data_IF_332646297492
#
_entry.id   IF_332646297492
#
_cell.length_a   1.000
_cell.length_b   1.000
_cell.length_c   1.000
_cell.angle_alpha   90.00
_cell.angle_beta   90.00
_cell.angle_gamma   90.00
#
_symmetry.space_group_name_H-M   'P 1'
#
loop_
_entity.id
_entity.type
_entity.pdbx_description
1 polymer ?
#
# COMPACT_ATOMS: atom_id res chain seq x y z
N UNK A 1 -33.26 31.57 19.19
CA UNK A 1 -32.34 30.52 18.63
C UNK A 1 -32.32 29.83 17.26
N UNK A 2 -31.15 29.97 16.69
CA UNK A 2 -30.84 29.65 15.20
C UNK A 2 -30.35 28.35 14.79
N UNK A 3 -30.84 27.49 14.54
CA UNK A 3 -30.53 26.43 13.99
C UNK A 3 -29.13 26.80 12.91
N UNK A 4 -28.19 25.42 12.89
CA UNK A 4 -27.21 25.61 11.83
C UNK A 4 -28.10 24.84 10.83
N UNK A 5 -28.67 24.81 9.77
CA UNK A 5 -28.85 24.16 8.60
C UNK A 5 -27.26 24.83 7.96
N UNK A 6 -26.53 23.78 7.67
CA UNK A 6 -25.08 23.18 6.86
C UNK A 6 -25.49 21.69 6.74
N UNK A 7 -26.27 21.49 5.98
CA UNK A 7 -26.25 20.60 5.20
C UNK A 7 -25.55 20.04 3.72
N UNK A 8 -24.16 19.72 3.83
CA UNK A 8 -23.28 19.72 3.18
C UNK A 8 -24.13 18.64 1.96
N UNK A 9 -24.39 18.90 1.03
CA UNK A 9 -24.89 17.99 -0.45
C UNK A 9 -23.82 17.46 -0.54
N UNK A 10 -24.61 16.07 -1.03
CA UNK A 10 -23.34 14.79 -1.12
C UNK A 10 -22.67 15.03 -2.85
N UNK A 11 -21.81 14.95 -2.58
CA UNK A 11 -20.36 15.12 -4.09
C UNK A 11 -21.30 14.70 -5.26
N UNK A 12 -21.60 15.14 -6.14
CA UNK A 12 -21.63 14.89 -7.08
C UNK A 12 -19.90 14.77 -7.81
N UNK A 13 -19.66 14.10 -7.87
CA UNK A 13 -18.45 12.96 -8.52
C UNK A 13 -18.45 14.12 -10.34
N UNK A 14 -18.72 15.07 -10.30
CA UNK A 14 -18.73 15.41 -11.62
C UNK A 14 -17.28 16.69 -12.11
N UNK A 15 -16.29 15.76 -12.75
CA UNK A 15 -15.77 16.70 -13.48
C UNK A 15 -14.11 16.47 -13.41
N UNK A 16 -13.83 15.53 -12.29
CA UNK A 16 -12.21 15.48 -11.69
C UNK A 16 -12.04 13.82 -11.94
N UNK A 17 -11.36 13.69 -12.97
CA UNK A 17 -10.42 12.36 -13.40
C UNK A 17 -9.78 11.96 -12.47
N UNK A 18 -10.16 11.07 -10.86
CA UNK A 18 -9.70 11.18 -9.80
C UNK A 18 -8.86 9.67 -10.56
N UNK A 19 -7.23 10.25 -10.28
CA UNK A 19 -6.12 9.00 -10.44
C UNK A 19 -6.01 8.43 -9.06
N UNK A 20 -5.17 7.30 -9.57
CA UNK A 20 -4.99 6.51 -8.16
C UNK A 20 -4.29 7.08 -6.68
N UNK A 21 -3.63 7.98 -7.28
CA UNK A 21 -2.27 9.15 -6.71
C UNK A 21 -3.38 10.31 -6.35
N UNK A 22 -3.93 10.78 -6.97
CA UNK A 22 -4.45 12.13 -6.66
C UNK A 22 -5.74 11.90 -5.64
N UNK A 23 -6.08 10.90 -4.74
CA UNK A 23 -6.84 10.30 -4.00
C UNK A 23 -6.28 10.05 -2.56
N UNK A 24 -6.76 10.40 -1.62
CA UNK A 24 -6.36 10.78 -0.44
C UNK A 24 -7.16 9.50 0.07
N UNK A 25 -6.92 9.06 1.24
CA UNK A 25 -7.67 7.86 2.02
C UNK A 25 -8.57 7.69 2.41
N UNK A 26 -9.64 9.00 2.73
CA UNK A 26 -10.40 9.95 3.03
C UNK A 26 -12.20 9.77 1.91
N UNK A 27 -10.93 10.04 0.55
CA UNK A 27 -11.69 9.76 -0.59
C UNK A 27 -11.88 8.42 -0.59
N UNK A 28 -10.83 8.15 -0.67
CA UNK A 28 -10.36 6.18 -1.22
C UNK A 28 -12.10 5.46 0.10
N UNK A 29 -11.76 6.08 1.04
CA UNK A 29 -13.02 5.59 1.96
C UNK A 29 -14.10 5.46 1.52
N UNK A 30 -15.01 7.44 1.68
CA UNK A 30 -15.80 7.46 0.64
C UNK A 30 -16.44 6.95 -0.67
N UNK A 31 -15.41 6.40 -1.04
CA UNK A 31 -15.62 6.01 -2.66
C UNK A 31 -15.85 4.15 -2.15
N UNK A 32 -14.89 3.91 -1.33
CA UNK A 32 -15.58 2.28 -0.97
C UNK A 32 -16.82 2.10 -0.30
N UNK A 33 -17.26 2.65 0.11
CA UNK A 33 -18.09 2.77 1.63
C UNK A 33 -19.25 3.12 0.57
N UNK A 34 -19.46 3.74 -0.83
CA UNK A 34 -20.19 4.21 -1.27
C UNK A 34 -20.97 3.03 -2.55
N UNK A 35 -19.17 2.69 -2.90
CA UNK A 35 -19.80 1.14 -4.33
C UNK A 35 -20.12 -0.06 -2.99
N UNK A 36 -19.78 -0.05 -1.79
CA UNK A 36 -20.35 -1.11 -0.96
C UNK A 36 -21.86 -0.84 -0.64
N UNK A 37 -22.00 0.17 -0.17
CA UNK A 37 -23.83 0.72 -0.37
C UNK A 37 -24.65 0.08 -2.07
N UNK A 38 -24.08 0.42 -2.98
CA UNK A 38 -24.91 0.18 -4.38
C UNK A 38 -24.53 -1.09 -4.53
N UNK A 39 -23.68 -1.97 -4.15
CA UNK A 39 -23.42 -3.60 -4.54
C UNK A 39 -24.40 -4.13 -3.11
N UNK A 40 -24.75 -3.41 -1.92
CA UNK A 40 -25.31 -4.04 -1.16
C UNK A 40 -26.75 -3.80 -1.40
N UNK A 41 -27.44 -2.96 -1.88
CA UNK A 41 -28.44 -2.80 -2.98
C UNK A 41 -28.60 -3.76 -4.23
N UNK A 42 -27.64 -3.59 -4.79
CA UNK A 42 -27.87 -4.31 -5.90
C UNK A 42 -27.73 -6.33 -5.68
N UNK A 43 -27.35 -7.00 -4.80
CA UNK A 43 -27.33 -7.64 -4.42
C UNK A 43 -28.53 -7.95 -3.65
N UNK A 44 -29.39 -7.39 -2.39
CA UNK A 44 -30.41 -7.79 -2.03
C UNK A 44 -31.34 -7.73 -3.27
N UNK A 45 -31.56 -7.72 -4.58
CA UNK A 45 -32.12 -7.55 -5.51
C UNK A 45 -32.16 -8.84 -6.14
N UNK A 46 -30.96 -9.56 -6.04
CA UNK A 46 -30.18 -10.65 -6.83
C UNK A 46 -30.49 -11.84 -5.89
N UNK A 47 -30.00 -11.72 -4.41
CA UNK A 47 -29.18 -12.70 -3.71
C UNK A 47 -29.90 -13.12 -2.35
N UNK A 48 -31.19 -12.50 -2.08
CA UNK A 48 -32.00 -13.44 -1.10
C UNK A 48 -32.06 -14.44 -0.65
N UNK A 49 -31.19 -15.47 -1.75
CA UNK A 49 -31.30 -17.07 -1.89
C UNK A 49 -30.21 -17.75 -1.46
N UNK A 50 -28.81 -16.69 -1.92
CA UNK A 50 -27.52 -17.78 -1.77
C UNK A 50 -26.25 -17.58 -0.64
N UNK A 51 -26.50 -16.79 0.36
CA UNK A 51 -25.45 -16.86 1.14
C UNK A 51 -23.95 -16.72 0.98
N UNK A 52 -23.60 -15.31 0.31
CA UNK A 52 -22.73 -15.35 -0.48
C UNK A 52 -22.02 -13.98 1.01
N UNK A 53 -23.28 -13.19 1.42
CA UNK A 53 -22.81 -11.99 2.26
C UNK A 53 -21.80 -12.21 3.32
N UNK A 54 -21.79 -13.66 4.26
CA UNK A 54 -20.88 -14.22 4.87
C UNK A 54 -19.71 -13.98 4.85
N UNK A 55 -19.08 -14.40 3.28
CA UNK A 55 -17.78 -14.58 3.19
C UNK A 55 -17.06 -13.16 2.74
N UNK A 56 -17.83 -11.92 2.44
CA UNK A 56 -17.20 -10.44 1.90
C UNK A 56 -17.07 -9.79 3.60
N UNK A 57 -18.33 -9.93 4.30
CA UNK A 57 -18.36 -8.77 5.04
C UNK A 57 -18.40 -9.47 6.69
N UNK A 58 -17.43 -10.71 7.36
CA UNK A 58 -17.94 -11.16 8.15
C UNK A 58 -19.11 -10.59 9.19
N UNK A 59 -19.88 -9.83 9.03
CA UNK A 59 -21.00 -9.75 9.80
C UNK A 59 -22.33 -9.60 8.98
N UNK A 60 -23.57 -10.00 10.27
CA UNK A 60 -24.21 -10.02 9.02
C UNK A 60 -24.92 -8.56 8.70
N UNK A 61 -24.86 -8.79 7.03
CA UNK A 61 -26.20 -7.66 6.38
C UNK A 61 -27.11 -7.78 7.73
N UNK A 62 -27.76 -6.59 8.00
CA UNK A 62 -28.86 -6.64 8.22
C UNK A 62 -29.91 -6.89 7.60
N UNK A 63 -31.19 -7.77 7.70
CA UNK A 63 -31.93 -7.81 6.44
C UNK A 63 -32.33 -6.36 5.67
N UNK A 64 -32.21 -6.52 4.67
CA UNK A 64 -32.56 -5.29 3.71
C UNK A 64 -34.07 -5.54 3.87
N UNK A 65 -34.59 -5.23 4.55
CA UNK A 65 -36.24 -5.20 4.60
C UNK A 65 -37.33 -4.50 2.73
N UNK A 66 -37.86 -5.45 2.66
CA UNK A 66 -38.27 -4.71 1.47
C UNK A 66 -38.88 -3.10 1.48
N UNK A 67 -38.50 -2.41 2.51
CA UNK A 67 -38.81 -1.17 2.36
C UNK A 67 -37.42 -0.31 1.74
N UNK A 68 -36.24 -0.79 1.78
CA UNK A 68 -35.01 -0.34 0.76
C UNK A 68 -35.11 0.29 -0.75
N UNK A 69 -36.03 -1.07 -1.15
CA UNK A 69 -36.40 -0.77 -2.58
C UNK A 69 -37.00 0.84 -2.77
N UNK A 70 -36.30 1.64 -3.01
CA UNK A 70 -36.67 2.88 -3.90
C UNK A 70 -36.32 4.26 -3.23
N UNK A 71 -35.98 3.84 -1.96
CA UNK A 71 -35.38 5.20 -1.30
C UNK A 71 -33.94 5.62 -1.02
N UNK A 72 -33.67 6.73 -0.93
CA UNK A 72 -32.45 6.87 -0.37
C UNK A 72 -31.56 5.83 0.55
N UNK A 73 -30.28 5.63 0.40
CA UNK A 73 -30.31 4.38 1.25
C UNK A 73 -29.65 5.18 2.24
N UNK A 74 -30.27 4.79 3.86
CA UNK A 74 -30.53 5.52 5.03
C UNK A 74 -28.87 6.51 5.38
N UNK A 75 -28.54 7.40 5.82
CA UNK A 75 -27.84 7.85 6.76
C UNK A 75 -27.15 7.22 7.02
N UNK A 76 -27.69 6.23 8.04
CA UNK A 76 -27.61 5.10 9.05
C UNK A 76 -26.82 4.37 8.67
N UNK A 77 -27.23 3.65 7.49
CA UNK A 77 -26.59 2.56 6.88
C UNK A 77 -25.25 2.65 6.32
N UNK A 78 -25.07 4.02 6.00
CA UNK A 78 -23.96 4.68 5.59
C UNK A 78 -22.72 4.95 6.83
N UNK A 79 -23.28 5.42 7.84
CA UNK A 79 -22.84 5.71 9.20
C UNK A 79 -22.34 3.99 10.13
N UNK A 80 -22.96 3.19 9.70
CA UNK A 80 -22.43 1.90 10.48
C UNK A 80 -21.54 1.08 9.42
N UNK A 81 -21.95 0.98 8.18
CA UNK A 81 -20.32 0.86 7.28
C UNK A 81 -19.16 1.69 7.75
N UNK A 82 -19.37 2.86 7.53
CA UNK A 82 -18.02 4.07 8.46
C UNK A 82 -17.86 3.42 9.58
N UNK A 83 -18.12 3.33 10.80
CA UNK A 83 -17.86 2.79 11.74
C UNK A 83 -17.33 0.97 11.83
N UNK A 84 -18.01 0.03 10.59
CA UNK A 84 -17.15 -0.93 10.96
C UNK A 84 -15.82 -0.83 9.84
N UNK A 85 -15.96 -0.41 9.22
CA UNK A 85 -15.00 -0.20 8.03
C UNK A 85 -13.71 -0.75 8.52
N UNK A 86 -12.65 -0.15 9.79
CA UNK A 86 -11.63 -0.77 10.07
C UNK A 86 -11.52 -2.39 9.99
N UNK A 87 -12.49 -2.78 10.68
CA UNK A 87 -13.02 -4.10 10.75
C UNK A 87 -12.86 -5.27 9.29
N UNK A 88 -13.27 -4.78 8.80
CA UNK A 88 -13.85 -5.43 7.14
C UNK A 88 -12.49 -5.92 6.41
N UNK A 89 -12.35 -7.21 6.10
CA UNK A 89 -11.13 -7.63 5.29
C UNK A 89 -11.38 -7.15 3.90
N UNK A 90 -12.19 -7.21 3.02
CA UNK A 90 -12.70 -6.16 2.23
C UNK A 90 -11.75 -5.03 2.09
N UNK A 91 -12.12 -3.99 2.98
CA UNK A 91 -11.11 -2.58 3.30
C UNK A 91 -9.83 -2.75 3.63
N UNK A 92 -9.83 -3.71 4.53
CA UNK A 92 -8.25 -3.91 4.88
C UNK A 92 -6.86 -4.30 3.46
N UNK A 93 -7.87 -4.79 3.05
CA UNK A 93 -7.23 -5.25 1.27
C UNK A 93 -7.00 -4.45 0.65
N UNK A 94 -8.62 -3.42 0.45
CA UNK A 94 -8.19 -2.47 -0.44
C UNK A 94 -7.49 -1.50 -0.09
N UNK A 95 -7.20 -1.14 1.29
CA UNK A 95 -6.20 -0.16 2.10
C UNK A 95 -4.93 -0.78 2.01
N UNK A 96 -4.79 -1.87 1.73
CA UNK A 96 -3.09 -2.39 1.90
C UNK A 96 -2.84 -2.37 0.19
N UNK A 97 -3.41 -2.47 -0.62
CA UNK A 97 -3.40 -2.64 -2.20
C UNK A 97 -2.97 -0.77 -2.54
N UNK A 98 -3.63 0.19 -2.13
CA UNK A 98 -3.34 1.40 -2.07
C UNK A 98 -2.39 1.95 -1.43
N UNK A 99 -1.81 1.31 -0.03
CA UNK A 99 -0.64 1.69 0.25
C UNK A 99 0.97 1.06 -0.19
N UNK A 100 0.59 0.21 -0.46
CA UNK A 100 1.64 -0.67 -1.86
C UNK A 100 1.67 -0.10 -2.79
N UNK A 101 0.72 -0.01 -3.56
CA UNK A 101 0.38 0.66 -5.27
C UNK A 101 1.02 2.20 -5.09
N UNK A 102 0.78 3.13 -4.33
CA UNK A 102 0.53 4.31 -4.23
C UNK A 102 2.11 4.85 -3.60
N UNK A 103 1.86 4.12 -2.25
CA UNK A 103 2.60 4.70 -0.99
C UNK A 103 3.83 3.80 -1.28
N UNK A 104 4.11 2.56 -1.96
CA UNK A 104 5.21 1.48 -1.94
C UNK A 104 5.04 0.91 -0.65
N UNK A 105 4.34 1.08 0.49
CA UNK A 105 4.12 0.51 1.25
C UNK A 105 3.89 -1.03 1.52
N UNK A 106 4.42 -2.00 1.65
CA UNK A 106 3.94 -3.43 1.33
C UNK A 106 3.31 -3.57 2.73
N UNK A 107 2.41 -4.73 2.94
CA UNK A 107 1.44 -5.47 4.03
C UNK A 107 1.74 -5.53 5.31
N UNK A 108 1.82 -4.92 6.66
CA UNK A 108 2.47 -5.18 7.93
C UNK A 108 2.01 -6.30 8.43
N UNK A 109 0.90 -6.57 7.98
CA UNK A 109 0.68 -8.37 8.18
C UNK A 109 1.05 -9.06 8.23
N UNK A 110 1.97 -8.99 7.23
CA UNK A 110 2.96 -10.27 6.67
C UNK A 110 1.84 -11.05 5.44
N UNK A 111 1.10 -10.57 5.18
CA UNK A 111 0.28 -11.49 3.96
C UNK A 111 1.17 -11.13 2.52
N UNK A 112 0.97 -12.12 1.97
CA UNK A 112 1.93 -11.93 0.51
C UNK A 112 1.10 -10.83 -0.26
N UNK A 113 1.61 -9.88 -0.53
CA UNK A 113 1.28 -8.93 -1.85
C UNK A 113 0.36 -9.64 -2.94
N UNK A 114 0.61 -10.47 -3.47
CA UNK A 114 0.29 -11.65 -4.45
C UNK A 114 -1.28 -12.09 -3.81
N UNK A 115 -1.21 -12.67 -2.51
CA UNK A 115 -2.72 -12.94 -2.10
C UNK A 115 -3.73 -12.17 -1.73
N UNK A 116 -3.21 -10.73 -1.47
CA UNK A 116 -3.81 -9.77 -1.27
C UNK A 116 -4.36 -8.78 -2.51
N UNK A 117 -3.73 -8.95 -3.46
CA UNK A 117 -4.20 -8.65 -5.38
C UNK A 117 -5.17 -9.39 -5.57
N UNK A 118 -4.88 -10.70 -5.15
CA UNK A 118 -6.00 -11.77 -5.70
C UNK A 118 -7.34 -11.66 -5.03
N UNK A 119 -7.29 -11.17 -4.00
CA UNK A 119 -8.43 -10.64 -3.36
C UNK A 119 -9.14 -9.49 -3.75
N UNK A 120 -7.84 -8.66 -3.73
CA UNK A 120 -8.61 -7.09 -4.31
C UNK A 120 -9.17 -7.52 -5.73
N UNK A 121 -8.41 -7.94 -6.84
CA UNK A 121 -9.52 -8.93 -7.88
C UNK A 121 -10.66 -9.32 -7.66
N UNK A 122 -11.06 -10.02 -6.76
CA UNK A 122 -12.77 -10.18 -6.72
C UNK A 122 -13.49 -9.43 -5.68
N UNK A 123 -12.63 -8.44 -5.01
CA UNK A 123 -13.61 -7.18 -4.66
C UNK A 123 -13.63 -6.70 -5.96
N UNK A 124 -13.41 -6.24 -6.72
CA UNK A 124 -13.12 -5.11 -7.59
C UNK A 124 -13.85 -5.56 -8.75
N UNK A 125 -14.04 -6.85 -9.12
CA UNK A 125 -14.65 -7.03 -9.86
C UNK A 125 -16.52 -7.15 -9.85
N UNK A 126 -16.52 -7.53 -7.93
CA UNK A 126 -18.06 -7.54 -7.65
C UNK A 126 -18.41 -6.49 -7.79
N UNK A 127 -17.09 -5.10 -7.83
CA UNK A 127 -17.89 -3.26 -7.48
C UNK A 127 -18.06 -3.17 -9.46
N UNK A 128 -17.13 -4.02 -10.04
CA UNK A 128 -17.43 -3.60 -11.58
C UNK A 128 -18.90 -4.49 -11.78
N UNK A 129 -18.72 -5.37 -11.46
CA UNK A 129 -20.38 -5.91 -12.09
C UNK A 129 -21.73 -4.81 -11.70
N UNK A 130 -21.81 -4.15 -11.02
CA UNK A 130 -22.62 -3.48 -10.54
C UNK A 130 -22.86 -2.06 -10.76
N UNK A 131 -20.74 -1.99 -10.85
CA UNK A 131 -20.88 0.08 -10.73
C UNK A 131 -19.85 0.34 -11.24
N UNK A 132 -19.62 -0.27 -12.87
CA UNK A 132 -18.14 -0.16 -13.34
C UNK A 132 -17.00 1.39 -13.43
N UNK A 133 -17.92 2.52 -13.48
CA UNK A 133 -17.36 3.46 -14.20
C UNK A 133 -16.75 3.91 -12.64
N UNK A 134 -17.43 3.68 -11.95
CA UNK A 134 -16.65 3.46 -10.59
C UNK A 134 -15.86 2.91 -9.29
N UNK A 135 -16.04 2.00 -10.04
CA UNK A 135 -14.78 0.71 -9.51
C UNK A 135 -13.34 1.07 -10.63
N UNK A 136 -13.71 1.72 -11.78
CA UNK A 136 -12.54 1.53 -12.17
C UNK A 136 -10.98 2.44 -11.60
N UNK A 137 -11.19 3.39 -10.59
CA UNK A 137 -10.31 3.36 -9.39
C UNK A 137 -9.75 2.51 -8.75
N UNK A 138 -10.74 1.71 -8.20
CA UNK A 138 -10.12 0.27 -7.94
C UNK A 138 -9.08 -0.60 -8.32
N UNK A 139 -9.69 -0.71 -9.78
CA UNK A 139 -9.24 -1.96 -10.64
C UNK A 139 -7.55 -1.01 -10.82
N UNK A 140 -7.69 0.42 -11.35
CA UNK A 140 -6.48 0.93 -11.40
C UNK A 140 -5.61 0.99 -9.95
N UNK A 141 -5.85 1.25 -9.15
CA UNK A 141 -5.19 0.45 -7.72
C UNK A 141 -4.15 -0.75 -7.71
N UNK A 142 -5.63 -1.77 -8.16
CA UNK A 142 -4.64 -3.34 -8.55
C UNK A 142 -3.97 -3.19 -9.15
N UNK A 143 -4.24 -2.83 -10.28
CA UNK A 143 -2.70 -2.99 -11.53
C UNK A 143 -2.26 -2.21 -10.69
N UNK A 144 -1.67 -0.89 -10.49
CA UNK A 144 -0.29 -0.29 -9.73
C UNK A 144 0.07 -1.62 -8.43
N UNK A 145 -0.61 -1.83 -7.60
CA UNK A 145 0.09 -3.09 -6.57
C UNK A 145 0.19 -4.30 -7.60
N UNK A 146 -0.08 -4.11 -8.34
CA UNK A 146 0.66 -5.51 -9.08
C UNK A 146 1.87 -5.04 -9.92
N UNK A 147 1.59 -4.06 -10.81
CA UNK A 147 2.88 -3.79 -11.20
C UNK A 147 4.54 -3.42 -10.42
N UNK A 148 3.98 -3.21 -9.41
CA UNK A 148 4.72 -2.79 -8.23
C UNK A 148 5.62 -4.50 -7.87
N UNK A 149 4.51 -5.41 -7.75
CA UNK A 149 4.57 -6.78 -7.28
C UNK A 149 5.97 -7.23 -8.48
N UNK A 150 5.28 -7.16 -9.79
CA UNK A 150 6.51 -7.42 -10.46
C UNK A 150 7.78 -6.65 -10.98
N UNK A 151 7.94 -5.68 -10.00
CA UNK A 151 9.20 -4.86 -10.05
C UNK A 151 9.82 -5.76 -9.16
N UNK A 152 9.35 -6.09 -7.92
CA UNK A 152 10.27 -6.69 -6.97
C UNK A 152 10.36 -8.33 -7.68
N UNK A 153 9.93 -8.73 -8.33
CA UNK A 153 10.68 -10.56 -8.92
C UNK A 153 11.36 -10.27 -9.93
N UNK A 154 12.63 -11.18 -9.44
CA UNK A 154 13.47 -10.86 -10.73
C UNK A 154 13.23 -11.21 -11.51
N UNK A 155 12.43 -12.00 -11.98
CA UNK A 155 11.63 -12.66 -13.45
C UNK A 155 10.21 -11.92 -13.39
N UNK A 156 10.07 -11.05 -12.85
CA UNK A 156 8.67 -9.85 -13.17
C UNK A 156 8.23 -9.79 -14.54
N UNK A 157 7.08 -9.46 -15.00
CA UNK A 157 7.07 -9.34 -16.19
C UNK A 157 6.53 -7.95 -16.12
N UNK A 158 7.27 -6.80 -16.50
CA UNK A 158 7.29 -4.92 -16.78
C UNK A 158 7.02 -4.85 -17.74
N UNK A 159 5.62 -4.06 -18.41
CA UNK A 159 5.14 -3.56 -19.59
C UNK A 159 5.49 -2.13 -19.49
N UNK A 160 5.60 -1.87 -20.78
CA UNK A 160 5.06 -0.41 -20.96
C UNK A 160 3.94 0.24 -20.31
N UNK A 161 2.63 -0.69 -20.43
CA UNK A 161 1.58 0.15 -19.08
C UNK A 161 1.81 0.14 -17.91
N UNK A 162 2.48 -0.70 -16.98
CA UNK A 162 2.95 -1.21 -16.09
C UNK A 162 4.24 -0.06 -15.75
N UNK A 163 5.20 0.31 -16.89
CA UNK A 163 6.03 1.69 -16.51
C UNK A 163 5.05 2.82 -16.66
N UNK A 164 4.49 3.33 -17.36
CA UNK A 164 3.04 4.46 -17.91
C UNK A 164 2.26 4.49 -16.61
N UNK A 165 1.99 3.48 -16.00
CA UNK A 165 1.21 3.70 -13.98
C UNK A 165 1.84 4.28 -13.08
N UNK A 166 3.23 3.20 -12.82
CA UNK A 166 4.14 3.40 -12.01
C UNK A 166 4.94 4.79 -11.99
N UNK A 167 5.32 5.57 -13.26
CA UNK A 167 5.84 6.45 -13.43
C UNK A 167 4.59 7.54 -13.15
N UNK A 168 3.72 7.75 -13.69
CA UNK A 168 2.44 8.61 -14.12
C UNK A 168 2.78 9.60 -15.17
N UNK A 169 3.14 9.02 -16.23
CA UNK A 169 4.04 9.44 -17.36
C UNK A 169 3.20 8.48 -19.18
N UNK A 170 3.20 9.03 -19.38
CA UNK A 170 2.33 8.76 -21.12
C UNK A 170 3.83 7.98 -21.53
N UNK A 171 3.43 6.51 -22.59
CA UNK A 171 3.83 5.88 -23.08
C UNK A 171 5.17 6.47 -24.09
N UNK A 172 4.86 7.24 -24.66
CA UNK A 172 5.73 7.85 -25.24
C UNK A 172 7.27 8.43 -24.67
N UNK A 173 6.93 8.65 -23.12
CA UNK A 173 8.39 9.04 -22.57
C UNK A 173 8.61 7.66 -21.54
N UNK A 174 8.02 6.40 -21.73
CA UNK A 174 8.95 5.19 -21.77
C UNK A 174 9.34 4.76 -23.27
N UNK A 175 9.03 5.02 -24.17
CA UNK A 175 9.28 4.37 -25.41
C UNK A 175 10.97 5.92 -25.82
N UNK A 176 10.44 6.72 -25.22
CA UNK A 176 11.80 7.85 -25.56
C UNK A 176 12.75 6.90 -24.68
N UNK A 177 12.80 6.74 -23.67
CA UNK A 177 13.70 5.87 -22.43
C UNK A 177 14.35 4.45 -22.98
N UNK A 178 13.52 4.27 -23.33
CA UNK A 178 13.89 2.99 -24.74
C UNK A 178 15.00 3.08 -25.51
N UNK A 179 14.56 4.15 -26.15
CA UNK A 179 15.43 4.66 -27.67
C UNK A 179 16.82 4.90 -26.99
N UNK A 180 17.12 5.90 -25.76
CA UNK A 180 17.86 5.98 -25.31
C UNK A 180 18.72 5.22 -24.36
N UNK A 181 17.93 4.05 -24.43
CA UNK A 181 19.18 3.30 -23.88
C UNK A 181 18.75 3.34 -22.26
N UNK A 182 18.26 3.70 -21.71
CA UNK A 182 18.07 3.87 -19.83
C UNK A 182 17.05 2.45 -19.19
N UNK A 183 16.26 2.16 -20.68
CA UNK A 183 15.80 0.56 -20.40
C UNK A 183 16.50 -0.48 -20.72
N UNK A 184 16.75 -1.20 -20.18
CA UNK A 184 16.83 -2.87 -20.15
C UNK A 184 15.48 -3.96 -21.20
N UNK A 185 15.43 -3.69 -22.27
CA UNK A 185 14.36 -4.86 -22.45
C UNK A 185 14.81 -5.35 -23.70
N UNK A 186 13.23 -6.78 -23.45
CA UNK A 186 13.71 -7.60 -24.47
C UNK A 186 12.52 -7.44 -25.35
N UNK A 187 12.47 -8.03 -26.45
CA UNK A 187 11.34 -7.90 -27.57
C UNK A 187 10.81 -9.48 -28.26
N UNK A 188 9.51 -9.65 -28.10
CA UNK A 188 9.51 -11.02 -28.15
C UNK A 188 7.96 -10.41 -29.37
N UNK A 189 8.22 -10.71 -30.45
CA UNK A 189 6.91 -10.08 -31.31
C UNK A 189 6.31 -8.95 -31.00
N UNK A 190 5.46 -8.33 -30.63
CA UNK A 190 4.69 -6.98 -30.83
C UNK A 190 5.00 -7.06 -28.67
N UNK A 191 5.00 -7.87 -28.21
CA UNK A 191 5.40 -7.48 -26.14
C UNK A 191 6.65 -6.87 -26.23
N UNK A 192 6.91 -6.20 -25.35
CA UNK A 192 7.95 -5.53 -25.13
C UNK A 192 7.79 -6.11 -23.23
N UNK A 193 8.97 -6.58 -22.81
CA UNK A 193 8.77 -6.62 -21.52
C UNK A 193 10.36 -5.83 -21.07
N UNK A 194 10.17 -5.66 -19.66
CA UNK A 194 11.33 -4.68 -19.10
C UNK A 194 12.24 -6.19 -18.19
N UNK A 195 13.38 -5.42 -18.08
CA UNK A 195 14.62 -6.18 -16.82
C UNK A 195 13.71 -5.23 -15.71
N UNK A 196 13.11 -6.16 -14.88
CA UNK A 196 12.78 -5.14 -13.39
C UNK A 196 13.78 -4.33 -13.00
N UNK A 197 15.13 -4.61 -12.90
CA UNK A 197 16.08 -4.22 -12.29
C UNK A 197 16.53 -2.67 -12.80
N UNK A 198 16.45 -3.10 -14.26
CA UNK A 198 16.85 -1.35 -15.04
C UNK A 198 15.67 -0.63 -14.89
N UNK A 199 14.32 -1.51 -15.14
CA UNK A 199 12.81 -0.92 -14.89
C UNK A 199 12.74 0.25 -13.08
N UNK A 200 13.24 -0.32 -11.96
CA UNK A 200 13.41 0.12 -11.14
C UNK A 200 14.13 1.03 -11.07
N UNK A 201 15.33 1.39 -11.86
CA UNK A 201 16.74 2.47 -11.19
C UNK A 201 15.66 3.22 -12.25
N UNK A 202 15.25 3.44 -13.53
CA UNK A 202 14.63 4.06 -14.21
C UNK A 202 13.66 5.18 -13.50
N UNK A 203 12.65 4.13 -12.36
CA UNK A 203 11.43 4.89 -12.15
C UNK A 203 12.08 5.22 -10.49
N UNK A 204 13.47 4.94 -9.69
CA UNK A 204 13.51 6.65 -8.62
C UNK A 204 13.74 7.35 -9.54
N UNK A 205 14.32 8.56 -10.22
CA UNK A 205 14.03 9.78 -10.73
C UNK A 205 13.14 10.19 -11.32
N UNK A 206 11.69 9.53 -10.78
CA UNK A 206 10.64 9.86 -11.59
C UNK A 206 9.39 10.53 -10.43
N UNK A 207 9.29 11.66 -10.56
CA UNK A 207 8.32 12.10 -9.35
C UNK A 207 7.05 11.67 -9.05
N UNK A 208 6.41 11.07 -9.92
CA UNK A 208 5.12 10.17 -10.11
C UNK A 208 5.32 8.87 -8.63
N UNK A 209 6.60 8.30 -8.85
CA UNK A 209 7.33 7.24 -8.10
C UNK A 209 7.67 6.90 -6.72
N UNK A 210 7.11 6.26 -5.80
CA UNK A 210 7.38 6.48 -4.92
C UNK A 210 8.28 4.84 -4.80
N UNK A 211 9.59 4.79 -4.11
CA UNK A 211 10.37 3.56 -3.65
C UNK A 211 9.40 2.75 -3.34
N UNK A 212 9.35 1.34 -3.48
CA UNK A 212 8.77 0.23 -2.01
C UNK A 212 9.83 0.06 -1.10
N UNK A 213 9.15 0.58 -0.18
CA UNK A 213 9.51 0.79 1.12
C UNK A 213 10.70 -0.85 1.33
N UNK A 214 11.85 -0.77 1.76
CA UNK A 214 12.19 -2.10 1.53
C UNK A 214 11.33 -2.67 3.00
N UNK A 215 10.95 -4.12 2.72
CA UNK A 215 10.05 -4.78 4.14
C UNK A 215 11.53 -5.98 4.24
N UNK A 216 12.22 -5.82 4.99
CA UNK A 216 12.81 -6.86 5.61
C UNK A 216 12.10 -7.71 6.55
N UNK A 217 10.89 -8.88 5.90
CA UNK A 217 10.44 -9.44 6.45
C UNK A 217 10.96 -10.40 7.15
N UNK A 218 10.94 -10.19 9.10
CA UNK A 218 11.34 -11.23 9.94
C UNK A 218 12.66 -10.94 9.66
N UNK A 219 13.09 -9.51 9.96
CA UNK A 219 14.14 -9.36 11.35
C UNK A 219 13.86 -9.44 12.24
N UNK A 220 14.31 -10.46 12.99
CA UNK A 220 14.43 -10.94 14.57
C UNK A 220 14.47 -9.76 15.38
N UNK A 221 14.66 -8.82 15.26
CA UNK A 221 15.53 -7.61 16.30
C UNK A 221 15.30 -7.67 17.50
N UNK A 222 14.14 -8.48 18.04
CA UNK A 222 13.53 -9.15 19.42
C UNK A 222 14.55 -9.95 19.69
N UNK A 223 15.30 -10.62 19.32
CA UNK A 223 16.42 -11.45 20.23
C UNK A 223 18.12 -10.84 19.88
N UNK A 224 18.23 -9.49 19.66
CA UNK A 224 18.82 -8.50 19.27
C UNK A 224 19.47 -7.71 20.45
N UNK A 225 20.67 -8.52 21.33
CA UNK A 225 20.93 -7.87 22.98
C UNK A 225 22.62 -7.38 22.89
N UNK A 226 23.14 -7.32 21.93
CA UNK A 226 24.49 -7.24 21.90
C UNK A 226 24.79 -5.84 20.68
N UNK A 227 25.27 -4.84 21.04
CA UNK A 227 26.03 -3.97 20.00
C UNK A 227 26.31 -4.45 18.74
N UNK A 228 27.39 -5.97 18.63
CA UNK A 228 27.66 -6.39 17.43
C UNK A 228 26.55 -7.31 16.76
N UNK A 229 25.68 -7.73 17.57
CA UNK A 229 24.68 -8.47 16.60
C UNK A 229 24.01 -7.26 15.76
N UNK A 230 23.63 -6.02 16.67
CA UNK A 230 23.16 -4.65 16.15
C UNK A 230 23.65 -4.42 14.81
N UNK A 231 24.89 -4.51 15.12
CA UNK A 231 26.14 -3.90 13.84
C UNK A 231 25.89 -4.92 12.73
N UNK A 232 25.69 -6.09 12.75
CA UNK A 232 26.35 -7.46 11.97
C UNK A 232 24.16 -6.96 11.35
N UNK A 233 23.45 -7.14 12.33
CA UNK A 233 22.05 -6.35 11.15
C UNK A 233 21.68 -5.73 10.88
N UNK A 234 22.24 -4.49 10.75
CA UNK A 234 22.58 -3.40 9.77
C UNK A 234 23.28 -3.59 8.33
N UNK A 235 24.66 -3.93 8.77
CA UNK A 235 25.49 -4.32 7.66
C UNK A 235 24.63 -5.58 6.77
N UNK A 236 24.35 -6.36 7.29
CA UNK A 236 23.25 -7.50 6.05
C UNK A 236 22.54 -6.79 5.29
N UNK A 237 21.27 -5.87 6.51
CA UNK A 237 20.54 -5.08 5.22
C UNK A 237 21.22 -4.64 4.19
N UNK A 238 22.15 -3.95 4.66
CA UNK A 238 22.57 -2.75 3.48
C UNK A 238 22.34 -3.78 3.01
N UNK A 239 23.63 -4.52 2.92
CA UNK A 239 24.16 -5.49 1.44
C UNK A 239 22.90 -5.85 0.59
N UNK A 240 21.55 -6.53 1.19
CA UNK A 240 20.53 -6.64 0.91
C UNK A 240 19.75 -5.88 0.19
N UNK A 241 20.14 -4.18 0.53
CA UNK A 241 19.67 -3.26 -0.11
C UNK A 241 20.25 -3.34 -1.53
N UNK A 242 21.26 -2.90 -1.27
CA UNK A 242 22.33 -3.01 -2.22
C UNK A 242 22.21 -3.53 -3.42
N UNK A 243 21.93 -5.12 -3.30
CA UNK A 243 21.77 -6.09 -3.69
C UNK A 243 20.39 -5.69 -5.05
N UNK A 244 19.78 -5.90 -3.92
CA UNK A 244 18.45 -5.29 -4.91
C UNK A 244 17.91 -4.12 -5.42
N UNK A 245 19.29 -3.38 -5.42
CA UNK A 245 18.95 -2.14 -6.16
C UNK A 245 18.25 -1.04 -5.72
N UNK A 246 17.99 -0.80 -4.30
CA UNK A 246 17.22 -0.27 -3.50
C UNK A 246 18.66 0.99 -3.10
N UNK A 247 18.57 2.20 -4.06
CA UNK A 247 19.52 3.06 -3.84
C UNK A 247 18.74 4.32 -3.32
N UNK A 248 18.38 3.63 -1.89
CA UNK A 248 18.16 5.29 -1.14
C UNK A 248 19.00 6.04 -0.39
N UNK A 249 19.09 7.02 -0.28
CA UNK A 249 19.61 7.80 0.27
C UNK A 249 19.80 7.56 1.93
N UNK A 250 20.77 7.06 2.67
CA UNK A 250 20.22 6.91 4.17
C UNK A 250 19.72 8.27 4.95
N UNK A 251 18.97 8.07 6.07
CA UNK A 251 18.56 9.46 6.81
C UNK A 251 19.66 10.06 7.32
N UNK A 252 20.86 9.49 7.67
CA UNK A 252 21.81 9.90 8.27
C UNK A 252 23.52 10.01 7.22
N UNK A 253 24.04 11.11 8.15
CA UNK A 253 25.02 10.95 7.05
C UNK A 253 26.10 9.32 7.02
N UNK A 254 27.12 9.41 6.17
CA UNK A 254 27.67 8.34 5.40
C UNK A 254 28.88 8.08 7.44
N UNK A 255 29.65 9.21 7.71
CA UNK A 255 29.95 8.37 8.94
C UNK A 255 29.16 8.13 10.33
N UNK A 256 27.87 8.90 10.42
CA UNK A 256 26.84 8.00 11.28
C UNK A 256 26.62 6.92 10.61
N UNK A 257 26.46 6.65 9.70
CA UNK A 257 26.26 5.27 8.64
C UNK A 257 27.29 3.89 9.02
N UNK A 258 28.54 4.35 9.15
CA UNK A 258 29.54 3.96 9.57
C UNK A 258 29.62 3.69 10.86
N UNK A 259 29.40 4.38 11.87
CA UNK A 259 29.07 3.95 13.21
C UNK A 259 28.11 3.21 13.61
N UNK A 260 26.98 3.20 12.83
CA UNK A 260 26.40 1.98 13.22
C UNK A 260 26.41 0.80 13.13
N UNK A 261 27.11 1.04 11.92
CA UNK A 261 27.58 -0.13 11.33
C UNK A 261 28.67 -1.19 11.71
N UNK A 262 29.41 -0.34 12.84
CA UNK A 262 30.20 -0.90 13.89
C UNK A 262 29.99 -1.02 15.54
N UNK A 263 28.00 -0.71 15.60
CA UNK A 263 27.66 -1.16 16.87
C UNK A 263 27.73 0.42 17.48
N UNK A 264 27.89 1.57 17.02
CA UNK A 264 28.09 2.67 17.65
C UNK A 264 26.73 3.44 17.64
N UNK A 265 25.66 3.52 18.39
CA UNK A 265 24.81 4.52 17.86
C UNK A 265 25.23 5.35 18.81
N UNK A 266 25.55 6.87 18.25
CA UNK A 266 25.60 8.02 18.49
C UNK A 266 24.69 9.14 18.33
N UNK A 267 23.50 8.91 18.17
CA UNK A 267 22.35 9.57 17.21
C UNK A 267 21.46 9.47 18.32
N UNK A 268 20.77 10.84 18.26
CA UNK A 268 19.62 11.28 19.34
C UNK A 268 18.70 9.68 19.02
N UNK A 269 17.68 9.49 19.92
CA UNK A 269 17.13 8.48 20.02
C UNK A 269 15.76 8.64 19.05
N UNK A 270 15.14 9.96 18.66
CA UNK A 270 14.13 10.31 17.66
C UNK A 270 14.58 9.69 16.25
N UNK A 271 16.26 9.65 15.91
CA UNK A 271 16.64 9.01 14.71
C UNK A 271 16.22 7.63 14.61
N UNK A 272 15.70 7.07 15.26
CA UNK A 272 15.46 5.59 15.54
C UNK A 272 14.47 5.39 14.65
N UNK A 273 13.13 6.64 14.33
CA UNK A 273 12.51 5.60 13.38
C UNK A 273 12.49 6.16 11.91
N UNK A 274 13.49 7.29 11.53
CA UNK A 274 14.09 7.55 10.02
C UNK A 274 15.03 6.07 9.86
N UNK A 275 15.32 5.53 10.88
CA UNK A 275 16.81 4.53 10.49
C UNK A 275 15.82 2.82 10.33
N UNK A 276 14.66 3.27 11.19
CA UNK A 276 13.65 2.00 10.80
C UNK A 276 13.37 2.15 9.86
N UNK A 277 12.57 2.57 9.14
CA UNK A 277 11.66 3.22 8.24
C UNK A 277 13.03 2.62 6.66
N UNK A 278 14.00 3.19 6.68
CA UNK A 278 15.22 3.27 5.89
C UNK A 278 15.76 1.97 5.78
N UNK A 279 15.66 0.88 6.93
CA UNK A 279 16.48 -0.29 7.08
C UNK A 279 14.76 -1.61 6.76
N UNK A 280 13.54 -0.92 6.43
CA UNK A 280 12.26 -1.29 6.80
C UNK A 280 11.91 -2.45 7.92
N UNK A 281 12.37 -2.15 8.90
CA UNK A 281 11.92 -2.45 10.26
C UNK A 281 10.97 -2.12 10.88
N UNK A 282 10.21 -2.45 11.73
CA UNK A 282 8.76 -2.22 12.15
C UNK A 282 9.51 -1.03 13.35
N UNK A 283 8.90 -0.20 13.36
CA UNK A 283 9.65 1.36 13.91
C UNK A 283 9.26 1.39 15.39
N UNK A 284 8.25 0.47 16.00
CA UNK A 284 8.27 0.29 17.71
C UNK A 284 9.63 -0.90 18.00
N UNK A 285 9.50 -2.24 17.35
CA UNK A 285 10.68 -3.39 17.63
C UNK A 285 11.52 -3.02 17.22
N UNK A 286 11.77 -1.74 16.19
CA UNK A 286 13.43 -1.34 16.11
C UNK A 286 13.76 -0.56 17.27
N UNK A 287 13.19 0.78 17.93
CA UNK A 287 13.27 1.47 19.06
C UNK A 287 13.37 0.95 20.11
N UNK A 288 12.46 -0.57 20.35
CA UNK A 288 13.03 -1.44 21.21
C UNK A 288 14.35 -2.07 21.51
N UNK A 289 14.57 -2.80 20.06
CA UNK A 289 15.76 -2.82 20.20
C UNK A 289 16.92 -1.98 20.54
N UNK A 290 17.17 -0.40 19.83
CA UNK A 290 17.72 0.26 20.05
C UNK A 290 17.64 0.57 21.42
N UNK A 291 17.27 0.88 21.82
CA UNK A 291 17.05 0.89 23.63
C UNK A 291 17.36 0.15 24.13
N UNK A 292 17.38 -1.08 24.03
CA UNK A 292 17.60 -2.55 24.71
C UNK A 292 19.02 -2.77 24.66
N UNK A 293 19.88 -2.45 23.68
CA UNK A 293 21.54 -2.34 23.23
C UNK A 293 21.76 -1.25 23.50
N UNK A 294 21.33 0.05 23.34
CA UNK A 294 22.14 1.23 23.73
C UNK A 294 21.80 2.47 25.08
N UNK A 295 20.35 2.20 25.18
CA UNK A 295 20.14 2.77 26.49
C UNK A 295 19.45 2.03 27.97
N UNK A 296 20.38 0.82 28.04
CA UNK A 296 19.40 -0.38 28.60
C UNK A 296 18.43 0.41 30.34
N UNK A 297 19.61 1.41 31.13
CA UNK A 297 18.96 1.51 31.86
C UNK A 297 17.19 2.53 31.99
N UNK A 298 17.22 3.24 30.42
CA UNK A 298 16.12 4.11 30.12
C UNK A 298 15.09 2.84 29.78
N UNK A 299 15.49 1.87 29.02
CA UNK A 299 14.51 0.55 28.82
C UNK A 299 13.75 -0.21 29.66
N UNK A 300 15.24 -0.26 30.82
CA UNK A 300 14.48 -1.09 32.12
C UNK A 300 13.12 -0.19 32.64
N UNK A 301 13.40 0.98 32.47
CA UNK A 301 12.58 2.11 33.12
C UNK A 301 11.08 2.06 32.75
N UNK A 302 11.18 1.68 31.32
CA UNK A 302 10.01 2.03 30.42
C UNK A 302 9.25 -0.17 30.38
N UNK A 303 9.90 -0.66 30.47
CA UNK A 303 9.50 -2.29 30.97
C UNK A 303 9.01 -2.62 32.16
N UNK A 304 9.28 -1.71 33.04
CA UNK A 304 8.52 -1.96 34.64
C UNK A 304 7.31 -1.62 34.79
#
# INVERSE_FOLDING_TARGET
>A
MKQPHSIVSPHSWRGWELTPRSIDEEQLQSLFVDLLVHTLKSLDDVFGETGLDKRLFQFEIPPLGPSYLGQPLDIDVRHRIQQQLPKLDAWKCIKAIYDFGVKGMPDEGGHSMYDINKFGRRITALFSAVYPDKAKLLNDLVFLSEGRLELERPLGRVTVETLVALAGVDARTVRNAMAAGDLAFKKDGALVEFDPSSARQWLVGRRGFVPTKPLVRRVDVDNINTQAEFAQLLTDIRVKLNADGINTEPPVDPVAMTSLERGLFTLPLDSAFPLADYFGIRREPFLKCVMRVFFPAQYALLSS
#
